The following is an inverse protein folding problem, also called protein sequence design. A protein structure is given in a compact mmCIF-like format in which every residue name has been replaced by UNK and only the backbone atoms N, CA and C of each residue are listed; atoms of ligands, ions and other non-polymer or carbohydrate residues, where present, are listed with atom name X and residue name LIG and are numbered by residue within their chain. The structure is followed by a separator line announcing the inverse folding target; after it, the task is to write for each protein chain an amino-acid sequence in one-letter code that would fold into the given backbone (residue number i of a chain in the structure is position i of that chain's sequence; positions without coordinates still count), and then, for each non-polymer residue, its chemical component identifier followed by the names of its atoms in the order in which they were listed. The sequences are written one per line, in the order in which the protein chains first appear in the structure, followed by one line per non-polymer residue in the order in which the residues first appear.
data_IF_146248383367
#
_entry.id   IF_146248383367
#
_cell.length_a   1.000
_cell.length_b   1.000
_cell.length_c   1.000
_cell.angle_alpha   90.00
_cell.angle_beta   90.00
_cell.angle_gamma   90.00
#
_symmetry.space_group_name_H-M   'P 1'
#
loop_
_entity.id
_entity.type
_entity.pdbx_description
1 polymer ?
#
# COMPACT_ATOMS: atom_id res chain seq x y z
N UNK A 1 -37.23 9.79 -8.88
CA UNK A 1 -36.86 8.61 -10.02
C UNK A 1 -35.28 9.03 -10.20
N UNK A 2 -34.75 10.05 -10.53
CA UNK A 2 -33.20 10.32 -10.77
C UNK A 2 -32.54 9.47 -9.87
N UNK A 3 -32.51 10.02 -8.71
CA UNK A 3 -32.05 10.36 -7.51
C UNK A 3 -32.04 8.50 -6.74
N UNK A 4 -32.81 7.39 -7.17
CA UNK A 4 -32.84 6.38 -6.82
C UNK A 4 -32.20 5.12 -8.23
N UNK A 5 -31.99 5.90 -9.62
CA UNK A 5 -31.70 5.03 -10.25
C UNK A 5 -29.62 5.27 -10.23
N UNK A 6 -29.31 6.73 -10.04
CA UNK A 6 -28.21 6.90 -9.51
C UNK A 6 -27.55 6.16 -7.99
N UNK A 7 -28.50 5.72 -7.05
CA UNK A 7 -28.10 5.03 -5.81
C UNK A 7 -27.98 3.08 -6.50
N UNK A 8 -28.72 2.96 -7.34
CA UNK A 8 -28.78 1.30 -8.23
C UNK A 8 -27.40 1.33 -8.70
N UNK A 9 -26.68 1.92 -9.67
CA UNK A 9 -25.81 2.35 -10.47
C UNK A 9 -24.40 2.03 -9.71
N UNK A 10 -24.60 2.73 -8.48
CA UNK A 10 -23.32 3.05 -7.70
C UNK A 10 -23.31 1.61 -6.93
N UNK A 11 -24.68 0.80 -6.24
CA UNK A 11 -24.55 -0.63 -5.31
C UNK A 11 -24.28 -1.67 -6.62
N UNK A 12 -24.61 -1.18 -7.76
CA UNK A 12 -24.06 -2.44 -8.76
C UNK A 12 -22.48 -2.13 -8.63
N UNK A 13 -21.87 -0.73 -9.21
CA UNK A 13 -20.37 -1.52 -9.53
C UNK A 13 -19.73 -1.47 -8.04
N UNK A 14 -20.29 -0.96 -7.08
CA UNK A 14 -19.89 -1.35 -5.22
C UNK A 14 -19.79 -3.64 -5.47
N UNK A 15 -20.80 -4.05 -5.92
CA UNK A 15 -21.02 -5.39 -5.96
C UNK A 15 -19.78 -5.80 -6.93
N UNK A 16 -19.39 -5.42 -7.72
CA UNK A 16 -18.79 -5.57 -9.04
C UNK A 16 -17.32 -5.97 -8.85
N UNK A 17 -16.98 -4.88 -8.11
CA UNK A 17 -15.57 -4.71 -7.71
C UNK A 17 -15.65 -5.49 -6.50
N UNK A 18 -16.42 -6.02 -5.67
CA UNK A 18 -16.00 -7.26 -4.40
C UNK A 18 -16.08 -8.59 -5.31
N UNK A 19 -16.74 -8.21 -6.41
CA UNK A 19 -17.15 -10.11 -7.12
C UNK A 19 -14.98 -9.48 -7.96
N UNK A 20 -14.81 -8.94 -8.31
CA UNK A 20 -13.28 -8.97 -8.63
C UNK A 20 -12.48 -8.87 -7.92
N UNK A 21 -12.86 -8.17 -6.33
CA UNK A 21 -11.40 -8.46 -5.86
C UNK A 21 -11.83 -9.71 -4.83
N UNK A 22 -12.61 -10.50 -5.14
CA UNK A 22 -13.04 -12.27 -4.86
C UNK A 22 -12.00 -13.01 -5.93
N UNK A 23 -12.43 -12.38 -6.81
CA UNK A 23 -11.42 -13.33 -7.84
C UNK A 23 -10.08 -12.97 -7.58
N UNK A 24 -9.47 -11.58 -7.84
CA UNK A 24 -7.67 -11.59 -7.17
C UNK A 24 -7.88 -12.39 -6.27
N UNK A 25 -8.57 -12.56 -5.11
CA UNK A 25 -8.20 -13.19 -4.02
C UNK A 25 -7.97 -15.03 -4.24
N UNK A 26 -9.12 -15.22 -5.13
CA UNK A 26 -8.79 -17.09 -5.04
C UNK A 26 -7.75 -16.93 -6.09
N UNK A 27 -7.12 -16.35 -7.20
CA UNK A 27 -6.05 -16.41 -8.26
C UNK A 27 -4.64 -15.73 -7.01
N UNK A 28 -4.66 -15.79 -5.89
CA UNK A 28 -3.59 -14.89 -4.99
C UNK A 28 -3.01 -13.44 -5.14
N UNK A 29 -3.43 -12.66 -5.90
CA UNK A 29 -2.89 -11.65 -7.06
C UNK A 29 -4.09 -10.78 -5.34
N UNK A 30 -4.31 -11.15 -4.44
CA UNK A 30 -5.21 -9.86 -3.76
C UNK A 30 -5.56 -11.21 -2.43
N UNK A 31 -5.95 -10.04 -1.45
CA UNK A 31 -6.19 -10.11 0.00
C UNK A 31 -6.83 -8.71 0.95
N UNK A 32 -7.65 -9.41 1.86
CA UNK A 32 -8.16 -8.17 2.96
C UNK A 32 -7.36 -8.52 4.00
N UNK A 33 -6.33 -8.79 3.84
CA UNK A 33 -5.15 -8.39 5.21
C UNK A 33 -3.80 -8.58 4.79
N UNK A 34 -3.16 -7.62 5.45
CA UNK A 34 -1.48 -7.88 5.45
C UNK A 34 -1.03 -9.08 5.61
N UNK A 35 0.55 -9.17 5.00
CA UNK A 35 1.31 -10.33 5.06
C UNK A 35 2.01 -9.76 6.14
N UNK A 36 2.46 -10.81 6.88
CA UNK A 36 3.68 -10.25 8.27
C UNK A 36 4.70 -9.60 7.57
N UNK A 37 5.53 -10.02 6.27
CA UNK A 37 6.49 -8.88 5.93
C UNK A 37 6.01 -7.14 5.64
N UNK A 38 4.79 -7.29 5.21
CA UNK A 38 3.96 -5.86 5.21
C UNK A 38 3.51 -4.89 6.35
N UNK A 39 3.00 -6.13 7.36
CA UNK A 39 2.84 -5.46 9.32
C UNK A 39 3.76 -5.26 9.46
N UNK A 40 5.08 -6.22 8.98
CA UNK A 40 7.01 -5.59 10.04
C UNK A 40 6.97 -4.05 9.34
N UNK A 41 7.06 -4.00 8.07
CA UNK A 41 7.22 -2.81 7.33
C UNK A 41 6.46 -2.01 7.62
N UNK A 42 5.22 -1.54 7.99
CA UNK A 42 3.95 -0.76 8.34
C UNK A 42 4.26 -0.60 9.91
N UNK A 43 4.81 -1.39 10.90
CA UNK A 43 5.08 -1.55 12.10
C UNK A 43 6.54 -0.14 12.01
N UNK A 44 7.61 -0.38 11.60
CA UNK A 44 8.78 0.25 11.24
C UNK A 44 8.00 1.63 10.78
N UNK A 45 7.61 1.90 9.85
CA UNK A 45 6.96 3.17 9.35
C UNK A 45 6.54 3.81 10.83
N UNK A 46 5.45 3.28 11.11
CA UNK A 46 4.66 3.54 12.64
C UNK A 46 5.76 4.44 13.67
N UNK A 47 6.38 3.80 13.46
CA UNK A 47 7.94 3.86 15.13
C UNK A 47 8.53 5.37 14.30
N UNK A 48 8.64 5.73 13.33
CA UNK A 48 9.40 6.50 12.75
C UNK A 48 8.47 7.61 12.75
N UNK A 49 7.08 7.81 12.58
CA UNK A 49 5.61 8.33 12.26
C UNK A 49 6.11 9.45 13.94
N UNK A 50 5.32 10.30 13.51
CA UNK A 50 5.25 11.18 14.81
C UNK A 50 3.78 10.55 15.82
N UNK A 51 3.86 10.38 16.82
CA UNK A 51 2.97 9.65 17.58
C UNK A 51 1.19 10.50 16.70
N UNK A 52 1.02 11.53 16.23
CA UNK A 52 -0.26 11.67 15.62
C UNK A 52 -0.40 11.25 14.38
N UNK A 53 0.38 10.82 13.84
CA UNK A 53 0.92 10.26 12.34
C UNK A 53 0.42 8.54 12.57
N UNK A 54 1.11 8.68 13.16
CA UNK A 54 1.27 6.87 13.53
C UNK A 54 -0.42 6.58 13.90
N UNK A 55 -0.86 7.09 14.94
CA UNK A 55 -2.21 6.99 15.33
C UNK A 55 -3.60 6.78 13.72
N UNK A 56 -3.38 7.78 13.27
CA UNK A 56 -3.91 7.48 11.98
C UNK A 56 -3.75 6.77 11.00
N UNK A 57 -2.37 6.74 10.82
CA UNK A 57 -2.23 4.99 9.60
C UNK A 57 -2.79 4.41 10.49
N UNK A 58 -2.87 3.75 11.72
CA UNK A 58 -3.18 2.78 12.47
C UNK A 58 -4.92 2.84 12.52
N UNK A 59 -5.63 3.95 12.15
CA UNK A 59 -6.85 3.86 12.56
C UNK A 59 -7.19 3.68 10.96
N UNK A 60 -6.44 4.02 10.12
CA UNK A 60 -6.50 3.92 8.34
C UNK A 60 -7.00 2.52 8.37
N UNK A 61 -5.84 1.65 9.19
CA UNK A 61 -5.41 0.28 8.73
C UNK A 61 -6.89 -0.41 9.41
N UNK A 62 -7.78 0.06 10.38
CA UNK A 62 -8.62 -0.70 10.99
C UNK A 62 -9.52 -0.59 10.04
N UNK A 63 -9.87 0.39 9.34
CA UNK A 63 -10.94 0.50 7.81
C UNK A 63 -10.96 -0.88 7.13
N UNK A 64 -11.89 -0.92 6.71
CA UNK A 64 -12.33 -2.27 5.97
C UNK A 64 -11.24 -2.42 4.37
N UNK A 65 -10.45 -2.38 4.13
CA UNK A 65 -9.38 -2.23 2.90
C UNK A 65 -9.42 -3.84 2.05
N UNK A 66 -8.96 -4.03 0.97
CA UNK A 66 -8.46 -4.92 0.28
C UNK A 66 -6.96 -4.11 -0.63
N UNK A 67 -6.31 -5.29 -0.46
CA UNK A 67 -4.59 -5.30 -0.85
C UNK A 67 -4.04 -5.97 -2.12
N UNK A 68 -4.51 -5.00 -3.58
CA UNK A 68 -4.12 -5.60 -4.43
C UNK A 68 -2.65 -5.87 -4.89
N UNK A 69 -2.02 -7.19 -5.20
CA UNK A 69 -1.39 -7.34 -5.20
C UNK A 69 -0.28 -7.60 -6.89
N UNK A 70 -0.04 -7.03 -6.83
CA UNK A 70 0.50 -6.56 -8.47
C UNK A 70 1.82 -6.86 -8.99
N UNK A 71 2.44 -7.25 -10.21
CA UNK A 71 4.21 -7.95 -10.49
C UNK A 71 4.75 -8.98 -9.27
N UNK A 72 3.75 -9.55 -8.88
CA UNK A 72 4.11 -10.87 -8.45
C UNK A 72 4.50 -10.45 -6.76
N UNK A 73 3.09 -9.79 -6.58
CA UNK A 73 3.36 -8.80 -5.24
C UNK A 73 4.83 -7.97 -4.84
N UNK A 74 5.40 -7.27 -5.51
CA UNK A 74 6.40 -6.43 -5.82
C UNK A 74 5.99 -5.14 -5.95
N UNK A 75 5.32 -5.13 -5.80
CA UNK A 75 4.05 -3.92 -5.68
C UNK A 75 2.37 -3.59 -5.32
N UNK A 76 1.95 -3.76 -4.05
CA UNK A 76 0.96 -4.38 -3.36
C UNK A 76 0.06 -2.69 -2.88
N UNK A 77 -0.92 -2.48 -3.55
CA UNK A 77 -1.80 -1.47 -3.48
C UNK A 77 -2.84 -1.72 -2.43
N UNK A 78 -3.38 -0.66 -1.46
CA UNK A 78 -4.06 -0.63 -0.44
C UNK A 78 -5.23 0.02 -1.22
N UNK A 79 -6.61 -0.74 -0.91
CA UNK A 79 -8.05 0.04 -2.04
C UNK A 79 -8.73 0.01 -0.18
N UNK A 80 -9.21 0.76 0.30
CA UNK A 80 -10.02 1.18 1.15
C UNK A 80 -11.17 1.72 0.25
N UNK A 81 -12.46 0.84 0.92
CA UNK A 81 -14.03 0.61 0.03
C UNK A 81 -14.35 1.69 0.69
N UNK A 82 -14.21 2.23 1.99
CA UNK A 82 -14.89 3.57 2.17
C UNK A 82 -13.71 4.35 3.10
N UNK A 83 -13.11 5.47 2.02
CA UNK A 83 -11.90 6.38 2.77
C UNK A 83 -12.63 7.44 3.41
N UNK A 84 -12.53 7.33 4.94
CA UNK A 84 -12.76 8.13 6.04
C UNK A 84 -11.85 9.10 5.42
N UNK A 85 -12.63 10.39 6.04
CA UNK A 85 -12.03 11.43 5.82
C UNK A 85 -11.39 12.47 6.73
N UNK A 86 -12.02 11.80 8.11
CA UNK A 86 -11.72 12.10 9.33
C UNK A 86 -10.32 11.03 9.77
N UNK A 87 -9.73 10.39 8.73
CA UNK A 87 -8.51 9.41 9.01
C UNK A 87 -7.68 9.77 8.55
N UNK A 88 -7.60 11.20 7.44
CA UNK A 88 -6.96 11.60 6.50
C UNK A 88 -5.46 12.29 7.08
N UNK A 89 -4.46 11.72 6.84
CA UNK A 89 -3.34 12.94 7.22
C UNK A 89 -3.27 13.74 6.45
N UNK A 90 -3.76 15.41 7.28
CA UNK A 90 -3.63 16.47 6.49
C UNK A 90 -2.58 17.06 6.43
N UNK A 91 -1.25 17.06 6.59
CA UNK A 91 -0.22 17.57 6.26
C UNK A 91 0.43 17.08 5.12
N UNK A 92 0.88 18.62 4.17
CA UNK A 92 0.50 18.30 2.91
C UNK A 92 2.23 17.52 2.13
N UNK A 93 3.42 17.21 2.96
CA UNK A 93 4.09 16.13 2.93
C UNK A 93 3.42 14.59 2.59
N UNK A 94 2.68 14.44 3.29
CA UNK A 94 1.62 13.25 2.74
C UNK A 94 0.81 13.09 1.57
N UNK A 95 0.42 14.56 1.23
CA UNK A 95 -0.31 14.70 -0.28
C UNK A 95 0.51 13.07 -1.56
N UNK A 96 1.70 13.37 -1.23
CA UNK A 96 2.55 12.03 -2.20
C UNK A 96 4.08 11.75 -1.66
N UNK A 97 4.11 11.32 -0.18
CA UNK A 97 5.03 10.72 0.40
C UNK A 97 5.80 9.58 -0.31
N UNK A 98 7.07 9.33 -0.33
CA UNK A 98 7.49 7.95 -0.50
C UNK A 98 8.64 7.62 0.80
N UNK A 99 8.29 7.21 1.63
CA UNK A 99 8.93 6.45 2.56
C UNK A 99 9.46 4.96 2.15
N UNK A 100 11.59 5.31 2.37
CA UNK A 100 12.48 4.02 1.84
C UNK A 100 12.71 3.39 3.26
N UNK A 101 12.39 2.21 3.25
CA UNK A 101 12.54 1.72 4.56
C UNK A 101 13.84 0.38 4.33
N UNK A 102 14.84 0.13 4.82
CA UNK A 102 15.89 -0.67 5.22
C UNK A 102 15.52 -1.78 5.64
N UNK A 103 15.69 -2.97 4.91
CA UNK A 103 15.19 -4.47 5.56
C UNK A 103 16.53 -5.07 5.47
N UNK A 104 16.76 -5.62 6.51
CA UNK A 104 18.32 -6.62 6.47
C UNK A 104 17.43 -8.09 6.70
N UNK A 105 17.86 -9.18 5.00
CA UNK A 105 17.16 -9.95 4.85
C UNK A 105 18.58 -11.14 4.72
N UNK A 106 18.91 -12.07 5.78
CA UNK A 106 20.21 -12.94 5.87
C UNK A 106 21.49 -11.99 5.73
N UNK A 107 21.81 -11.41 6.46
CA UNK A 107 22.51 -10.50 6.38
C UNK A 107 22.77 -9.47 5.32
N UNK A 108 21.99 -8.91 4.39
CA UNK A 108 21.92 -8.41 2.94
C UNK A 108 20.61 -7.00 3.22
N UNK A 109 21.18 -6.13 2.96
CA UNK A 109 20.79 -4.62 3.05
C UNK A 109 19.76 -5.13 1.82
N UNK A 110 18.21 -4.68 1.73
CA UNK A 110 17.57 -4.23 0.52
C UNK A 110 16.20 -3.17 1.31
N UNK A 111 16.14 -2.71 0.03
CA UNK A 111 14.88 -1.37 0.08
C UNK A 111 13.69 -1.91 -0.62
N UNK A 112 12.26 -1.50 0.36
CA UNK A 112 11.23 -1.58 0.34
C UNK A 112 10.70 -0.03 0.16
N UNK A 113 9.59 0.29 -0.32
CA UNK A 113 8.87 1.50 -0.02
C UNK A 113 7.49 1.39 0.60
N UNK A 114 6.92 2.49 1.04
CA UNK A 114 5.65 2.24 1.69
C UNK A 114 5.46 4.16 0.87
N UNK A 115 4.39 4.29 0.46
CA UNK A 115 3.80 5.45 -0.59
C UNK A 115 2.54 5.80 0.29
N UNK A 116 2.33 7.07 0.53
CA UNK A 116 1.05 8.11 1.29
C UNK A 116 0.86 8.10 -0.36
N UNK A 117 -0.37 8.93 -0.48
CA UNK A 117 -1.45 9.61 -1.31
C UNK A 117 -2.27 9.89 -1.09
N UNK A 118 -2.63 11.15 -0.95
CA UNK A 118 -3.48 12.14 -0.76
C UNK A 118 -3.71 11.96 1.00
N UNK A 119 -2.29 11.56 1.81
CA UNK A 119 -2.70 11.39 2.62
C UNK A 119 -2.99 10.31 3.48
N UNK A 120 -3.51 9.19 2.52
CA UNK A 120 -3.78 8.01 2.73
C UNK A 120 -2.26 6.95 2.51
N UNK A 121 -2.41 5.78 2.70
CA UNK A 121 -1.70 4.52 2.68
C UNK A 121 -1.77 3.86 1.07
N UNK A 122 -1.12 4.24 0.43
CA UNK A 122 -1.66 4.04 -0.91
C UNK A 122 -0.62 2.62 -1.40
N UNK A 123 0.66 2.39 -0.99
CA UNK A 123 1.54 1.37 -1.93
C UNK A 123 2.57 0.98 -1.03
N UNK A 124 2.70 -0.45 -1.03
CA UNK A 124 3.42 -0.86 -0.19
C UNK A 124 4.49 -2.02 -1.23
N UNK A 125 5.87 -1.50 -1.56
CA UNK A 125 7.00 -1.73 -2.38
C UNK A 125 7.55 -2.64 -2.41
N UNK A 126 7.96 -4.04 -3.20
CA UNK A 126 9.54 -5.06 -2.26
C UNK A 126 10.35 -4.77 -3.83
N UNK A 127 11.56 -4.94 -3.82
CA UNK A 127 12.38 -5.16 -4.46
C UNK A 127 12.40 -6.76 -5.36
N UNK A 128 11.87 -7.78 -4.27
CA UNK A 128 11.83 -8.65 -4.96
C UNK A 128 10.38 -9.59 -4.65
N UNK A 129 10.05 -10.79 -5.69
CA UNK A 129 8.66 -10.98 -5.66
C UNK A 129 8.66 -12.24 -4.17
N UNK A 130 6.96 -12.09 -3.77
CA UNK A 130 6.68 -12.85 -2.42
C UNK A 130 7.31 -13.83 -2.40
N UNK A 131 7.49 -14.98 -2.97
CA UNK A 131 8.51 -16.18 -3.10
C UNK A 131 10.03 -16.08 -2.43
N UNK A 132 10.33 -15.10 -2.98
CA UNK A 132 12.19 -14.72 -2.21
C UNK A 132 11.95 -13.94 -1.03
N UNK A 133 10.20 -13.66 -0.33
CA UNK A 133 10.74 -13.38 1.38
C UNK A 133 10.21 -14.79 2.10
N UNK A 134 9.58 -15.70 1.45
CA UNK A 134 9.14 -16.61 2.02
C UNK A 134 10.12 -17.47 3.22
N UNK A 135 10.23 -17.96 4.50
CA UNK A 135 10.72 -18.57 5.47
C UNK A 135 12.06 -17.90 5.74
N UNK A 136 12.15 -16.21 5.14
CA UNK A 136 13.15 -15.38 5.65
C UNK A 136 13.11 -14.77 6.90
N UNK A 137 14.15 -14.24 7.94
CA UNK A 137 13.92 -14.06 8.96
C UNK A 137 14.05 -12.58 8.08
N UNK A 138 13.55 -11.22 8.34
CA UNK A 138 13.39 -10.21 7.87
C UNK A 138 13.58 -8.96 9.18
N UNK A 139 13.99 -8.38 9.24
CA UNK A 139 14.57 -7.18 10.28
C UNK A 139 14.72 -5.70 9.55
N UNK A 140 14.45 -4.72 9.96
CA UNK A 140 14.40 -3.68 9.83
C UNK A 140 15.66 -2.64 10.54
N UNK A 141 16.42 -2.01 9.18
CA UNK A 141 17.43 -1.19 9.76
C UNK A 141 16.95 0.07 10.02
N UNK A 142 16.45 0.84 8.91
CA UNK A 142 16.19 2.32 8.84
C UNK A 142 14.86 2.50 8.54
N UNK A 143 14.41 3.82 8.43
CA UNK A 143 13.48 4.22 7.33
C UNK A 143 13.08 5.80 7.59
N UNK A 144 13.60 6.04 6.16
CA UNK A 144 13.86 7.12 5.96
C UNK A 144 12.64 8.03 4.74
N UNK A 145 13.37 9.06 4.34
CA UNK A 145 12.20 9.70 3.14
C UNK A 145 12.97 9.67 2.03
N UNK A 146 11.77 8.86 1.12
CA UNK A 146 12.41 8.19 -0.27
C UNK A 146 12.50 9.47 -0.78
N UNK A 147 12.47 9.51 -2.36
CA UNK A 147 12.33 10.52 -3.72
C UNK A 147 11.32 9.33 -5.07
N UNK A 148 10.66 10.56 -5.10
CA UNK A 148 9.42 9.96 -5.48
C UNK A 148 9.59 9.42 -7.53
N UNK A 149 10.91 9.63 -7.65
CA UNK A 149 11.52 8.75 -8.99
C UNK A 149 12.24 7.19 -8.37
N UNK A 150 12.42 6.80 -7.21
CA UNK A 150 12.83 5.68 -6.56
C UNK A 150 11.43 4.47 -6.25
N UNK A 151 10.41 4.69 -6.64
CA UNK A 151 9.21 3.90 -6.80
C UNK A 151 9.43 3.16 -7.65
N UNK A 152 8.99 1.74 -7.62
CA UNK A 152 8.63 0.42 -8.61
C UNK A 152 7.70 1.43 -9.74
N UNK A 153 6.39 1.94 -9.50
CA UNK A 153 5.65 2.59 -10.42
C UNK A 153 6.37 3.22 -11.36
N UNK A 154 7.09 4.10 -10.63
CA UNK A 154 7.85 5.35 -11.35
C UNK A 154 8.89 4.60 -12.35
N UNK A 155 9.70 3.39 -11.97
CA UNK A 155 10.52 2.93 -12.72
C UNK A 155 9.71 1.94 -14.09
N UNK A 156 8.52 1.39 -13.35
CA UNK A 156 8.02 0.86 -14.87
C UNK A 156 7.36 1.92 -15.52
N UNK A 157 6.63 2.74 -15.43
CA UNK A 157 6.39 4.02 -15.91
C UNK A 157 7.21 4.84 -16.86
N UNK A 158 8.53 5.24 -16.33
CA UNK A 158 9.77 5.50 -17.52
C UNK A 158 10.04 4.46 -18.49
N UNK A 159 9.64 3.54 -17.85
CA UNK A 159 9.45 2.41 -19.23
C UNK A 159 8.84 1.90 -20.47
N UNK A 160 7.72 1.91 -19.38
CA UNK A 160 6.94 2.00 -20.15
C UNK A 160 6.09 3.76 -21.47
N UNK A 161 6.34 4.28 -20.66
CA UNK A 161 6.06 5.83 -21.29
C UNK A 161 7.60 6.72 -21.35
N UNK A 162 8.58 6.43 -21.40
CA UNK A 162 9.71 7.02 -21.52
C UNK A 162 9.38 8.35 -20.53
N UNK A 163 10.68 9.12 -20.35
CA UNK A 163 10.91 9.82 -19.12
C UNK A 163 10.10 11.08 -19.58
N UNK A 164 9.05 11.70 -18.50
CA UNK A 164 8.64 12.72 -18.48
C UNK A 164 9.50 13.54 -18.08
#
# INVERSE_FOLDING_TARGET
MRLQKIMVVERLKEILYRCWDFSLFITGEGSWRLRPIEVVMLDAVKKNLGHNISSLLETQLHQKFFIQRMNNSRVNTVIFYNKNEAYKIKDDQFQDLLLKVELIINKKKQHAHVTFFEGYISTIEFKKPKSFYHGKTIEVGDVKLGKSDMSHASAIDRTEHGKL
#
